data_IF_147583856187
#
_entry.id   IF_147583856187
#
_cell.length_a   1.000
_cell.length_b   1.000
_cell.length_c   1.000
_cell.angle_alpha   90.00
_cell.angle_beta   90.00
_cell.angle_gamma   90.00
#
_symmetry.space_group_name_H-M   'P 1'
#
loop_
_entity.id
_entity.type
_entity.pdbx_description
1 polymer ?
#
# COMPACT_ATOMS: atom_id res chain seq x y z
N UNK A 1 -12.54 -2.03 -17.93
CA UNK A 1 -12.10 -2.34 -17.36
C UNK A 1 -11.36 -1.58 -16.36
N UNK A 2 -11.34 -1.80 -14.88
CA UNK A 2 -10.77 -0.70 -14.23
C UNK A 2 -8.76 -1.52 -14.23
N UNK A 3 -7.56 -0.75 -14.79
CA UNK A 3 -6.77 -1.28 -14.53
C UNK A 3 -6.05 -1.32 -13.00
N UNK A 4 -5.22 -2.14 -12.65
CA UNK A 4 -4.57 -2.24 -11.34
C UNK A 4 -3.29 -2.11 -11.77
N UNK A 5 -2.72 -1.24 -11.27
CA UNK A 5 -1.46 -1.03 -11.54
C UNK A 5 -0.28 -1.73 -10.48
N UNK A 6 0.69 -2.55 -10.40
CA UNK A 6 1.11 -3.26 -9.15
C UNK A 6 3.07 -3.06 -9.50
N UNK A 7 3.42 -2.54 -8.59
CA UNK A 7 4.84 -2.59 -8.66
C UNK A 7 5.75 -3.09 -7.19
N UNK A 8 6.77 -4.16 -7.22
CA UNK A 8 7.31 -4.38 -6.38
C UNK A 8 8.93 -3.56 -6.01
N UNK A 9 8.53 -2.92 -5.27
CA UNK A 9 10.22 -1.88 -4.87
C UNK A 9 10.89 -1.97 -3.50
N UNK A 10 12.24 -1.08 -3.76
CA UNK A 10 12.70 -1.48 -2.08
C UNK A 10 11.83 -0.81 -1.53
N UNK A 11 12.02 -0.90 0.32
CA UNK A 11 11.35 -0.48 0.75
C UNK A 11 11.37 0.64 1.49
N UNK A 12 12.32 1.18 1.66
CA UNK A 12 12.49 2.62 1.64
C UNK A 12 11.85 3.81 0.84
N UNK A 13 11.69 3.07 -0.45
CA UNK A 13 10.93 3.69 -1.57
C UNK A 13 10.08 3.48 -1.64
N UNK A 14 8.83 3.28 -0.65
CA UNK A 14 7.57 2.57 -0.42
C UNK A 14 6.59 4.03 -0.90
N UNK A 15 6.42 4.90 0.32
CA UNK A 15 5.94 6.43 0.15
C UNK A 15 6.01 6.81 -0.91
N UNK A 16 7.24 6.84 -2.05
CA UNK A 16 7.65 7.16 -3.15
C UNK A 16 6.95 6.96 -4.07
N UNK A 17 6.61 5.61 -4.38
CA UNK A 17 6.25 4.83 -5.65
C UNK A 17 4.64 4.66 -5.10
N UNK A 18 4.10 4.63 -3.90
CA UNK A 18 2.73 4.95 -3.43
C UNK A 18 2.43 6.22 -4.45
N UNK A 19 3.02 7.59 -4.19
CA UNK A 19 2.49 8.95 -5.04
C UNK A 19 2.57 8.89 -5.90
N UNK A 20 3.86 7.92 -6.57
CA UNK A 20 3.39 8.04 -8.44
C UNK A 20 2.76 7.08 -9.05
N UNK A 21 2.60 6.01 -8.27
CA UNK A 21 1.20 5.39 -8.84
C UNK A 21 -0.08 5.67 -8.71
N UNK A 22 -0.41 6.46 -7.47
CA UNK A 22 -1.78 7.35 -7.19
C UNK A 22 -1.91 8.15 -8.32
N UNK A 23 -0.55 8.90 -8.46
CA UNK A 23 -0.68 10.10 -9.37
C UNK A 23 -1.00 9.50 -11.08
N UNK A 24 -0.69 8.96 -11.72
CA UNK A 24 -0.62 8.16 -12.73
C UNK A 24 -2.15 7.51 -12.79
N UNK A 25 -2.41 6.65 -12.09
CA UNK A 25 -3.56 6.47 -11.75
C UNK A 25 -4.54 7.51 -11.63
N UNK A 26 -4.85 8.73 -10.56
CA UNK A 26 -5.08 9.81 -11.16
C UNK A 26 -5.50 10.77 -11.90
N UNK A 27 -4.24 10.85 -12.85
CA UNK A 27 -4.04 11.24 -14.19
C UNK A 27 -3.29 12.85 -14.22
N UNK A 28 -3.06 13.09 -12.46
CA UNK A 28 -2.76 14.39 -12.23
C UNK A 28 -1.95 13.52 -11.16
N UNK A 29 -0.95 14.96 -10.67
CA UNK A 29 -0.10 14.70 -9.03
C UNK A 29 -0.77 14.90 -8.25
N UNK A 30 -0.96 13.93 -7.32
CA UNK A 30 -1.40 14.04 -5.88
C UNK A 30 -0.43 14.03 -4.53
N UNK A 31 -1.21 14.11 -3.17
CA UNK A 31 -0.47 13.98 -2.28
C UNK A 31 -0.99 12.68 -1.35
N UNK A 32 -0.33 12.10 -0.65
CA UNK A 32 -1.22 10.90 0.32
C UNK A 32 -1.01 11.87 1.70
N UNK A 33 -2.44 10.85 2.36
CA UNK A 33 -2.38 11.10 3.79
C UNK A 33 -2.75 9.53 4.07
N UNK A 34 -2.55 9.93 5.59
CA UNK A 34 -3.06 8.77 6.39
C UNK A 34 -4.00 8.75 7.53
N UNK A 35 -4.76 7.92 7.99
CA UNK A 35 -5.83 7.72 8.84
C UNK A 35 -6.15 6.20 9.36
N UNK A 36 -5.60 6.24 10.74
CA UNK A 36 -5.55 4.79 11.41
C UNK A 36 -7.34 5.69 12.51
N UNK A 37 -8.64 4.73 11.74
CA UNK A 37 -9.97 4.48 12.41
C UNK A 37 -9.89 3.75 13.68
N UNK A 38 -8.58 3.15 14.20
CA UNK A 38 -8.70 3.05 15.36
C UNK A 38 -8.39 3.92 16.57
N UNK A 39 -6.88 4.88 16.39
CA UNK A 39 -6.74 5.94 17.00
C UNK A 39 -6.79 6.75 16.80
N UNK A 40 -7.58 7.68 15.21
CA UNK A 40 -7.41 8.50 14.78
C UNK A 40 -6.12 9.09 14.18
N UNK A 41 -4.90 8.23 14.50
CA UNK A 41 -3.47 9.16 13.84
C UNK A 41 -3.50 8.98 12.51
N UNK A 42 -2.90 10.03 12.27
CA UNK A 42 -2.69 10.56 10.78
C UNK A 42 -1.25 10.16 10.38
N UNK A 43 -0.50 9.37 11.22
CA UNK A 43 1.12 8.82 10.57
C UNK A 43 0.94 7.82 9.95
N UNK A 44 -0.02 6.74 10.92
CA UNK A 44 -0.24 5.38 10.35
C UNK A 44 -1.28 5.09 9.94
N UNK A 45 -1.83 3.69 9.74
CA UNK A 45 -2.93 3.40 9.10
C UNK A 45 -2.94 3.61 7.66
N UNK A 46 -4.28 3.23 6.78
CA UNK A 46 -4.42 3.12 5.22
C UNK A 46 -3.78 4.53 4.74
N UNK A 47 -3.33 4.31 3.29
CA UNK A 47 -3.13 5.45 2.37
C UNK A 47 -4.44 5.86 2.38
N UNK A 48 -4.01 7.03 2.33
CA UNK A 48 -5.40 7.60 1.32
C UNK A 48 -5.26 9.12 0.24
N UNK A 49 -5.79 8.97 -1.16
CA UNK A 49 -5.03 10.29 -1.61
C UNK A 49 -5.82 11.80 -1.71
N UNK A 50 -5.40 12.58 -1.37
CA UNK A 50 -6.18 13.71 -0.87
C UNK A 50 -6.72 14.61 -2.23
N UNK A 51 -7.79 14.38 -1.54
CA UNK A 51 -8.98 15.15 -2.57
C UNK A 51 -9.47 13.99 -4.20
N UNK A 52 -9.03 12.71 -4.46
CA UNK A 52 -9.20 11.91 -5.04
C UNK A 52 -9.98 10.53 -4.11
N UNK A 53 -10.87 10.85 -3.13
CA UNK A 53 -11.50 9.41 -3.01
C UNK A 53 -12.23 8.07 -3.40
N UNK A 54 -12.34 8.59 -5.36
CA UNK A 54 -12.03 7.52 -6.01
C UNK A 54 -10.75 6.82 -6.59
N UNK A 55 -9.49 7.00 -6.27
CA UNK A 55 -8.29 6.37 -5.93
C UNK A 55 -7.78 5.59 -5.05
N UNK A 56 -7.83 4.62 -5.02
CA UNK A 56 -7.19 3.48 -3.92
C UNK A 56 -6.11 3.37 -4.34
N UNK A 57 -4.89 3.10 -2.69
CA UNK A 57 -3.80 3.01 -2.44
C UNK A 57 -3.33 1.68 -1.82
N UNK A 58 -3.01 0.63 -1.98
CA UNK A 58 -2.45 -0.21 -1.06
C UNK A 58 -0.91 -0.85 -1.10
N UNK A 59 -0.12 -0.64 0.42
CA UNK A 59 0.84 -1.56 0.13
C UNK A 59 1.43 -2.24 0.98
N UNK A 60 2.24 -3.53 0.84
CA UNK A 60 2.33 -4.64 1.76
C UNK A 60 3.85 -4.26 1.61
N UNK A 61 4.79 -5.10 2.69
CA UNK A 61 6.24 -4.77 3.16
C UNK A 61 6.53 -6.32 3.36
N UNK A 62 7.41 -6.66 2.48
CA UNK A 62 8.28 -7.78 2.76
C UNK A 62 9.80 -7.76 2.63
N UNK A 63 10.71 -8.08 4.05
CA UNK A 63 11.88 -7.97 3.99
C UNK A 63 12.35 -6.58 3.72
N UNK A 64 13.40 -7.04 2.50
CA UNK A 64 14.09 -5.46 2.09
C UNK A 64 12.84 -4.82 0.91
N UNK A 65 12.14 -5.43 0.59
CA UNK A 65 10.89 -4.84 -0.54
C UNK A 65 9.86 -4.53 0.34
N UNK A 66 8.70 -3.79 -1.08
CA UNK A 66 7.79 -3.36 -0.79
C UNK A 66 6.46 -3.59 -1.94
N UNK A 67 5.54 -3.61 -1.65
CA UNK A 67 4.31 -4.22 -3.14
C UNK A 67 3.86 -2.82 -2.99
N UNK A 68 3.45 -2.06 -4.46
CA UNK A 68 2.49 -0.70 -3.71
C UNK A 68 1.47 -1.24 -5.05
N UNK A 69 0.16 -1.33 -4.80
CA UNK A 69 -0.61 -0.92 -5.98
C UNK A 69 -1.55 0.26 -5.93
N UNK A 70 -2.20 0.55 -6.75
CA UNK A 70 -3.05 1.66 -7.18
C UNK A 70 -4.23 1.14 -8.30
N UNK A 71 -5.21 2.03 -8.03
CA UNK A 71 -6.57 1.42 -8.92
C UNK A 71 -7.76 2.66 -8.21
N UNK A 72 -8.61 2.43 -9.88
CA UNK A 72 -9.89 3.56 -9.29
C UNK A 72 -11.24 2.93 -8.73
N UNK A 73 -10.47 1.24 -8.27
CA UNK A 73 -11.29 0.49 -7.49
C UNK A 73 -10.66 -0.02 -6.40
N UNK A 74 -11.60 -0.17 -5.24
CA UNK A 74 -11.03 -0.69 -4.38
C UNK A 74 -10.13 -2.03 -3.97
N UNK A 75 -8.49 -1.53 -3.47
CA UNK A 75 -7.77 -2.63 -3.95
C UNK A 75 -7.19 -3.17 -2.21
N UNK A 76 -6.83 -4.03 -2.46
CA UNK A 76 -6.01 -4.62 -0.95
C UNK A 76 -4.99 -5.75 -1.56
N UNK A 77 -3.31 -5.38 -1.34
CA UNK A 77 -2.29 -6.15 -1.56
C UNK A 77 -1.68 -6.93 0.11
N UNK A 78 -1.17 -7.42 -0.46
CA UNK A 78 -0.52 -8.58 0.78
C UNK A 78 0.54 -9.29 0.12
N UNK A 79 1.96 -9.13 0.75
CA UNK A 79 3.04 -9.96 0.44
C UNK A 79 3.55 -9.79 1.73
N UNK A 80 4.41 -11.41 1.74
CA UNK A 80 5.27 -11.54 3.01
C UNK A 80 6.52 -12.54 2.32
N UNK A 81 7.75 -12.66 2.96
CA UNK A 81 8.85 -13.42 2.49
C UNK A 81 8.35 -15.07 2.65
N UNK A 82 8.67 -15.62 1.58
CA UNK A 82 8.74 -17.02 1.48
C UNK A 82 9.56 -17.76 2.88
N UNK A 83 8.92 -18.34 3.70
CA UNK A 83 10.03 -18.96 4.53
C UNK A 83 9.23 -20.69 5.61
N UNK A 84 10.09 -21.01 5.58
CA UNK A 84 9.19 -22.24 7.16
C UNK A 84 8.98 -21.71 8.31
N UNK A 85 8.05 -21.84 8.67
CA UNK A 85 7.11 -22.07 10.26
C UNK A 85 7.57 -22.82 11.01
N UNK A 86 8.21 -22.54 11.97
CA UNK A 86 8.02 -23.74 13.19
C UNK A 86 6.63 -23.41 13.86
N UNK A 87 5.86 -25.02 13.48
CA UNK A 87 4.10 -25.09 14.01
C UNK A 87 4.26 -25.34 15.42
N UNK A 88 5.47 -25.72 15.74
CA UNK A 88 5.37 -26.19 17.12
C UNK A 88 5.32 -24.45 18.61
N UNK A 89 6.39 -23.87 17.75
CA UNK A 89 6.40 -22.45 17.91
C UNK A 89 4.77 -21.52 18.01
N UNK A 90 4.38 -22.03 16.73
CA UNK A 90 3.04 -21.15 16.40
C UNK A 90 1.74 -21.56 17.40
N UNK A 91 1.49 -22.65 18.29
CA UNK A 91 1.11 -23.64 18.98
C UNK A 91 1.38 -22.99 20.66
N UNK A 92 1.99 -22.29 21.07
CA UNK A 92 2.51 -22.00 22.52
C UNK A 92 1.77 -20.26 22.83
#
# INVERSE_FOLDING_TARGET
MDVVEIALVERDLVDAWATHLASETAGTAVSLGRHCPACGSTRHGRPLVTGRPDVHVSLARAGAQAVVAAARVPVGIDAEQSGAVDADALAA
#
